data_IF_759604063827
#
_entry.id   IF_759604063827
#
_cell.length_a   1.000
_cell.length_b   1.000
_cell.length_c   1.000
_cell.angle_alpha   90.00
_cell.angle_beta   90.00
_cell.angle_gamma   90.00
#
_symmetry.space_group_name_H-M   'P 1'
#
loop_
_entity.id
_entity.type
_entity.pdbx_description
1 polymer ?
#
# COMPACT_ATOMS: atom_id res chain seq x y z
N UNK A 1 -35.01 2.83 -28.15
CA UNK A 1 -35.19 1.80 -27.08
C UNK A 1 -33.52 1.58 -26.47
N UNK A 2 -32.95 1.06 -27.70
CA UNK A 2 -31.44 -0.30 -27.29
C UNK A 2 -30.58 1.37 -27.02
N UNK A 3 -30.76 2.54 -27.45
CA UNK A 3 -29.92 3.71 -27.26
C UNK A 3 -29.84 4.08 -25.42
N UNK A 4 -30.97 4.05 -25.09
CA UNK A 4 -31.47 4.86 -23.99
C UNK A 4 -31.44 3.58 -22.99
N UNK A 5 -31.21 2.33 -23.25
CA UNK A 5 -31.17 1.20 -22.16
C UNK A 5 -29.36 1.62 -21.64
N UNK A 6 -29.02 1.61 -23.04
CA UNK A 6 -26.94 1.95 -22.90
C UNK A 6 -26.77 3.11 -21.77
N UNK A 7 -26.68 4.03 -22.19
CA UNK A 7 -27.12 5.24 -21.03
C UNK A 7 -27.59 5.38 -19.82
N UNK A 8 -28.20 4.65 -19.40
CA UNK A 8 -29.15 4.93 -18.20
C UNK A 8 -28.69 3.80 -17.33
N UNK A 9 -28.43 2.17 -17.67
CA UNK A 9 -28.48 1.04 -17.39
C UNK A 9 -27.17 1.00 -16.73
N UNK A 10 -25.89 1.48 -17.55
CA UNK A 10 -24.88 1.28 -17.62
C UNK A 10 -24.28 2.38 -16.52
N UNK A 11 -24.62 3.25 -15.77
CA UNK A 11 -23.69 4.24 -14.66
C UNK A 11 -23.93 3.24 -13.60
N UNK A 12 -25.37 2.71 -13.37
CA UNK A 12 -26.09 1.65 -11.99
C UNK A 12 -24.94 0.75 -12.08
N UNK A 13 -25.16 -0.25 -13.40
CA UNK A 13 -24.34 -1.49 -13.07
C UNK A 13 -22.54 -0.77 -12.79
N UNK A 14 -22.39 -0.05 -13.49
CA UNK A 14 -21.06 0.58 -12.65
C UNK A 14 -20.75 0.63 -11.47
N UNK A 15 -21.85 1.64 -11.30
CA UNK A 15 -21.79 1.75 -9.83
C UNK A 15 -22.04 0.67 -8.97
N UNK A 16 -22.87 -0.21 -9.32
CA UNK A 16 -22.74 -1.74 -8.46
C UNK A 16 -21.70 -2.56 -8.53
N UNK A 17 -20.99 -2.35 -9.79
CA UNK A 17 -19.66 -3.29 -9.88
C UNK A 17 -18.76 -2.47 -8.80
N UNK A 18 -18.75 -1.01 -8.87
CA UNK A 18 -17.68 -0.53 -8.27
C UNK A 18 -17.95 -0.60 -6.86
N UNK A 19 -18.36 -1.25 -6.59
CA UNK A 19 -18.88 -1.75 -4.75
C UNK A 19 -18.47 -3.61 -4.76
N UNK A 20 -18.95 -4.14 -5.59
CA UNK A 20 -19.41 -5.15 -5.26
C UNK A 20 -18.33 -5.92 -5.78
N UNK A 21 -17.48 -5.70 -6.71
CA UNK A 21 -15.92 -5.83 -7.03
C UNK A 21 -14.78 -5.41 -6.47
N UNK A 22 -14.93 -4.31 -5.24
CA UNK A 22 -13.93 -4.04 -4.82
C UNK A 22 -12.43 -3.72 -6.10
N UNK A 23 -13.22 -3.09 -7.01
CA UNK A 23 -12.00 -2.99 -7.82
C UNK A 23 -11.36 -1.96 -7.64
N UNK A 24 -10.09 -1.48 -7.68
CA UNK A 24 -9.35 -0.17 -7.42
C UNK A 24 -9.44 0.31 -8.10
N UNK A 25 -9.85 0.89 -9.40
CA UNK A 25 -9.93 1.85 -10.35
C UNK A 25 -11.51 2.42 -10.17
N UNK A 26 -12.65 2.07 -9.26
CA UNK A 26 -13.63 2.33 -8.82
C UNK A 26 -13.71 3.17 -7.34
N UNK A 27 -12.24 2.76 -6.72
CA UNK A 27 -12.62 3.83 -5.35
C UNK A 27 -13.20 4.99 -5.18
N UNK A 28 -12.93 5.89 -5.99
CA UNK A 28 -13.05 7.43 -5.96
C UNK A 28 -14.29 7.40 -5.88
N UNK A 29 -15.64 6.19 -6.88
CA UNK A 29 -16.61 5.99 -6.91
C UNK A 29 -17.51 5.61 -5.73
N UNK A 30 -16.52 4.93 -4.79
CA UNK A 30 -17.26 4.02 -3.84
C UNK A 30 -18.02 5.63 -2.40
N UNK A 31 -18.31 6.36 -2.87
CA UNK A 31 -18.52 7.02 -1.72
C UNK A 31 -20.28 7.22 -2.02
N UNK A 32 -21.06 7.86 -0.76
CA UNK A 32 -22.74 7.68 -0.89
C UNK A 32 -22.78 8.73 -1.73
N UNK A 33 -22.38 9.54 -1.71
CA UNK A 33 -22.90 10.67 -2.65
C UNK A 33 -22.68 10.53 -4.18
N UNK A 34 -21.82 9.68 -4.80
CA UNK A 34 -21.68 9.04 -5.64
C UNK A 34 -23.39 8.75 -6.81
N UNK A 35 -23.58 7.67 -5.50
CA UNK A 35 -24.77 6.50 -5.88
C UNK A 35 -25.82 7.42 -5.71
N UNK A 36 -25.96 8.37 -4.51
CA UNK A 36 -27.15 9.14 -4.71
C UNK A 36 -27.09 10.06 -5.79
N UNK A 37 -26.13 10.59 -6.43
CA UNK A 37 -26.24 11.84 -7.36
C UNK A 37 -26.34 10.74 -9.21
N UNK A 38 -26.34 9.73 -9.09
CA UNK A 38 -26.43 8.68 -10.12
C UNK A 38 -28.07 8.44 -10.05
N UNK A 39 -28.12 7.84 -8.87
CA UNK A 39 -29.98 7.73 -8.50
C UNK A 39 -30.66 8.77 -9.01
N UNK A 40 -30.03 10.00 -8.62
CA UNK A 40 -31.05 11.47 -8.85
C UNK A 40 -30.93 11.58 -10.37
N UNK A 41 -29.70 11.40 -11.07
CA UNK A 41 -29.79 11.93 -12.15
C UNK A 41 -30.84 10.71 -13.47
N UNK A 42 -30.78 9.66 -12.89
CA UNK A 42 -31.40 8.50 -13.80
C UNK A 42 -33.32 8.73 -13.66
N UNK A 43 -33.67 9.27 -12.30
CA UNK A 43 -35.04 9.67 -12.02
C UNK A 43 -35.49 10.55 -12.71
N UNK A 44 -34.71 11.99 -12.77
CA UNK A 44 -34.93 13.20 -13.90
C UNK A 44 -34.92 12.48 -14.84
N UNK A 45 -33.82 11.43 -15.37
CA UNK A 45 -33.42 11.50 -17.41
C UNK A 45 -35.11 10.32 -17.33
N UNK A 46 -35.63 9.53 -16.84
CA UNK A 46 -36.72 8.82 -16.77
C UNK A 46 -37.85 9.51 -16.93
N UNK A 47 -37.88 10.66 -15.92
CA UNK A 47 -39.15 11.63 -15.90
C UNK A 47 -39.38 12.74 -17.11
N UNK A 48 -38.52 12.85 -17.70
CA UNK A 48 -38.13 13.80 -18.65
C UNK A 48 -38.91 13.12 -20.21
N UNK A 49 -39.25 12.07 -19.91
CA UNK A 49 -39.71 11.17 -21.00
C UNK A 49 -41.67 11.23 -20.73
N UNK A 50 -42.21 12.00 -21.63
CA UNK A 50 -43.72 11.37 -21.88
C UNK A 50 -44.11 9.95 -21.92
N UNK A 51 -43.38 8.91 -22.35
CA UNK A 51 -43.98 8.20 -23.55
C UNK A 51 -43.12 6.73 -22.54
N UNK A 52 -42.72 6.71 -21.61
CA UNK A 52 -41.98 5.06 -21.12
C UNK A 52 -43.50 4.00 -21.06
N UNK A 53 -43.28 2.90 -21.40
CA UNK A 53 -44.41 1.86 -21.51
C UNK A 53 -44.21 1.41 -19.90
N UNK A 54 -45.54 1.12 -19.52
CA UNK A 54 -45.59 0.46 -17.77
C UNK A 54 -44.52 -0.55 -17.44
N UNK A 55 -44.55 -1.58 -18.55
CA UNK A 55 -43.40 -2.18 -18.56
C UNK A 55 -42.08 -2.07 -17.99
N UNK A 56 -41.43 -1.09 -18.71
CA UNK A 56 -40.25 -0.77 -19.00
C UNK A 56 -39.86 -0.05 -17.66
N UNK A 57 -40.69 1.28 -17.40
CA UNK A 57 -40.82 1.57 -16.26
C UNK A 57 -40.65 0.74 -14.83
N UNK A 58 -41.26 -0.67 -14.66
CA UNK A 58 -41.66 -1.60 -13.81
C UNK A 58 -40.03 -1.81 -13.86
N UNK A 59 -39.59 -2.89 -14.77
CA UNK A 59 -38.08 -3.29 -14.63
C UNK A 59 -37.35 -2.45 -13.97
N UNK A 60 -37.01 -0.94 -14.51
CA UNK A 60 -36.15 0.21 -14.44
C UNK A 60 -36.13 0.33 -12.79
N UNK A 61 -37.15 0.40 -12.18
CA UNK A 61 -37.11 0.75 -11.14
C UNK A 61 -36.89 -0.62 -10.11
N UNK A 62 -37.53 -1.76 -10.87
CA UNK A 62 -36.85 -3.03 -9.77
C UNK A 62 -34.94 -3.08 -9.99
N UNK A 63 -34.97 -3.19 -11.09
CA UNK A 63 -33.20 -2.60 -10.86
C UNK A 63 -32.65 -1.47 -9.95
N UNK A 64 -33.20 -0.45 -10.37
CA UNK A 64 -32.91 0.65 -9.15
C UNK A 64 -32.85 -0.10 -7.90
N UNK A 65 -33.97 -0.65 -7.60
CA UNK A 65 -34.03 -1.00 -5.90
C UNK A 65 -33.48 -2.06 -5.56
N UNK A 66 -32.93 -2.71 -6.71
CA UNK A 66 -31.60 -4.07 -6.51
C UNK A 66 -30.61 -3.44 -6.07
N UNK A 67 -30.46 -2.49 -6.64
CA UNK A 67 -28.94 -1.88 -6.60
C UNK A 67 -29.01 -0.61 -5.23
N UNK A 68 -30.20 -0.49 -5.03
CA UNK A 68 -30.06 0.53 -3.69
C UNK A 68 -29.72 -0.31 -2.70
N UNK A 69 -30.72 -1.66 -2.61
CA UNK A 69 -30.42 -2.47 -1.41
C UNK A 69 -29.07 -3.37 -1.56
N UNK A 70 -28.87 -3.34 -2.59
CA UNK A 70 -26.74 -4.09 -2.73
C UNK A 70 -26.27 -2.94 -1.89
N UNK A 71 -25.96 -1.61 -2.28
CA UNK A 71 -25.61 -0.48 -1.41
C UNK A 71 -26.04 -0.51 -0.19
N UNK A 72 -27.12 -0.69 0.77
CA UNK A 72 -27.71 -0.33 1.77
C UNK A 72 -27.04 -1.68 2.50
N UNK A 73 -26.66 -3.12 1.90
CA UNK A 73 -26.10 -4.11 2.21
C UNK A 73 -24.47 -3.66 2.74
N UNK A 74 -24.83 -2.98 1.99
CA UNK A 74 -22.80 -3.07 1.94
C UNK A 74 -22.46 -2.29 2.75
N UNK A 75 -23.20 -0.85 2.68
CA UNK A 75 -22.73 0.11 3.36
C UNK A 75 -23.19 -0.35 5.06
N UNK A 76 -24.28 -1.02 5.40
CA UNK A 76 -23.93 -1.49 6.43
C UNK A 76 -23.48 -2.79 7.00
N UNK A 77 -22.40 -3.75 5.77
CA UNK A 77 -21.62 -4.34 6.00
C UNK A 77 -20.33 -3.55 6.64
N UNK A 78 -20.11 -2.33 6.33
CA UNK A 78 -18.84 -1.39 6.30
C UNK A 78 -18.80 -1.02 7.68
N UNK A 79 -19.98 -0.44 8.26
CA UNK A 79 -20.46 -0.21 9.61
C UNK A 79 -20.32 -0.64 10.64
N UNK A 80 -20.97 -2.11 10.14
CA UNK A 80 -20.79 -3.52 11.07
C UNK A 80 -19.44 -3.88 11.58
N UNK A 81 -18.30 -3.47 10.70
CA UNK A 81 -17.31 -4.13 10.42
C UNK A 81 -16.15 -3.18 11.40
N UNK A 82 -16.48 -1.61 10.97
CA UNK A 82 -16.15 -0.82 11.61
C UNK A 82 -16.57 -0.68 13.55
N UNK A 83 -17.54 -0.90 13.93
CA UNK A 83 -18.08 -1.06 14.79
C UNK A 83 -17.18 -2.65 15.53
N UNK A 84 -17.26 -3.26 14.82
CA UNK A 84 -16.89 -4.47 15.25
C UNK A 84 -15.52 -4.90 15.95
N UNK A 85 -14.84 -3.86 15.37
CA UNK A 85 -13.37 -3.58 15.91
C UNK A 85 -13.47 -3.42 17.16
N UNK A 86 -14.21 -2.91 18.17
CA UNK A 86 -14.64 -2.20 19.11
C UNK A 86 -14.97 -3.10 20.07
N UNK A 87 -15.74 -4.69 19.48
CA UNK A 87 -15.74 -5.60 20.66
C UNK A 87 -15.16 -6.76 20.68
N UNK A 88 -13.42 -6.68 20.31
CA UNK A 88 -12.23 -7.41 20.56
C UNK A 88 -11.86 -6.57 22.03
N UNK A 89 -11.34 -7.28 22.96
CA UNK A 89 -10.41 -7.08 24.35
C UNK A 89 -9.43 -6.08 23.50
N UNK A 90 -8.79 -5.16 24.45
CA UNK A 90 -8.01 -4.29 23.93
C UNK A 90 -6.54 -4.93 23.98
N UNK A 91 -5.84 -5.95 24.41
CA UNK A 91 -5.23 -6.49 23.93
C UNK A 91 -5.06 -7.06 22.70
N UNK A 92 -6.77 -7.67 22.38
CA UNK A 92 -6.58 -8.04 21.09
C UNK A 92 -6.38 -7.14 19.82
N UNK A 93 -7.13 -5.84 20.39
CA UNK A 93 -7.13 -4.86 19.54
C UNK A 93 -5.21 -4.33 19.42
N UNK A 94 -4.22 -4.32 20.43
CA UNK A 94 -3.31 -3.80 20.31
C UNK A 94 -2.18 -5.28 19.58
N UNK A 95 -2.81 -6.57 19.81
CA UNK A 95 -1.89 -7.52 19.07
C UNK A 95 -1.91 -7.35 17.25
N UNK A 96 -3.47 -7.48 17.31
CA UNK A 96 -3.51 -7.64 15.65
C UNK A 96 -3.06 -6.04 14.82
N UNK A 97 -3.43 -5.25 15.93
CA UNK A 97 -3.43 -3.58 15.10
C UNK A 97 -1.65 -3.31 15.44
N UNK A 98 -0.77 -3.80 16.13
CA UNK A 98 0.42 -4.16 15.60
C UNK A 98 1.43 -4.15 14.40
N UNK A 99 0.34 -4.92 13.29
CA UNK A 99 0.64 -5.38 11.88
C UNK A 99 0.24 -4.41 10.73
N UNK A 100 -1.38 -3.09 11.13
CA UNK A 100 -1.05 -2.78 10.17
C UNK A 100 -0.56 -1.60 10.11
N UNK A 101 -0.37 -0.45 8.93
CA UNK A 101 -0.09 0.71 8.69
C UNK A 101 -1.24 0.80 7.09
N UNK A 102 -1.64 2.35 7.83
CA UNK A 102 -2.90 2.67 7.27
C UNK A 102 -2.88 4.06 6.18
N UNK A 103 -3.24 4.14 5.18
CA UNK A 103 -3.91 5.48 4.46
C UNK A 103 -4.90 5.91 5.36
N UNK A 104 -5.40 7.40 5.02
CA UNK A 104 -6.43 7.88 6.18
C UNK A 104 -7.23 8.78 5.22
N UNK A 105 -8.52 9.07 5.32
CA UNK A 105 -9.36 10.06 4.87
C UNK A 105 -9.89 10.97 5.80
N UNK A 106 -10.39 10.60 7.07
CA UNK A 106 -10.28 11.37 8.56
C UNK A 106 -8.95 11.13 9.18
N UNK A 107 -8.73 12.26 9.78
CA UNK A 107 -7.63 12.46 10.94
C UNK A 107 -8.47 11.37 12.24
N UNK A 108 -9.35 12.12 12.36
CA UNK A 108 -10.30 11.61 13.86
C UNK A 108 -10.38 10.32 14.12
N UNK A 109 -10.43 9.47 12.61
CA UNK A 109 -10.85 8.05 12.86
C UNK A 109 -9.42 7.61 12.73
N UNK A 110 -8.45 7.98 12.32
CA UNK A 110 -7.54 7.46 11.88
C UNK A 110 -6.56 7.82 13.32
N UNK A 111 -6.55 8.78 14.31
CA UNK A 111 -6.08 8.96 15.30
C UNK A 111 -6.99 8.18 16.66
N UNK A 112 -8.06 7.79 16.55
CA UNK A 112 -8.89 6.82 17.11
C UNK A 112 -7.95 5.52 16.98
N UNK A 113 -7.94 4.83 16.14
CA UNK A 113 -7.09 3.66 15.45
C UNK A 113 -6.12 3.90 16.34
N UNK A 114 -5.06 4.77 15.79
CA UNK A 114 -3.61 5.10 16.44
C UNK A 114 -3.58 5.36 18.11
N UNK A 115 -4.56 5.93 18.86
CA UNK A 115 -4.45 6.21 20.05
C UNK A 115 -4.84 4.45 21.03
N UNK A 116 -5.75 3.93 20.37
CA UNK A 116 -6.32 2.68 20.64
C UNK A 116 -5.49 1.57 20.18
N UNK A 117 -4.33 1.74 19.61
CA UNK A 117 -3.47 0.16 19.05
C UNK A 117 -4.07 -0.30 18.01
N UNK A 118 -4.72 0.53 17.42
CA UNK A 118 -5.68 -0.72 16.74
C UNK A 118 -4.85 -0.73 15.09
N UNK A 119 -3.89 0.16 14.98
CA UNK A 119 -3.05 0.15 13.87
C UNK A 119 -1.45 0.58 14.74
N UNK A 120 -0.22 0.42 13.81
CA UNK A 120 0.81 0.83 14.15
C UNK A 120 1.54 1.19 13.64
N UNK A 121 0.75 2.07 12.26
CA UNK A 121 1.26 3.60 11.56
C UNK A 121 0.64 3.76 10.72
N UNK A 122 0.70 4.95 10.23
CA UNK A 122 -0.08 5.72 9.16
C UNK A 122 0.67 5.94 7.80
N UNK A 123 0.33 5.74 6.58
CA UNK A 123 0.91 6.51 5.68
C UNK A 123 0.19 7.60 4.92
N UNK A 124 1.52 8.66 4.83
CA UNK A 124 0.87 9.87 4.62
C UNK A 124 0.92 10.00 3.07
N UNK A 125 -0.02 10.13 2.34
CA UNK A 125 -0.01 10.55 0.84
C UNK A 125 0.37 12.06 0.29
N UNK A 126 0.41 12.62 -0.62
CA UNK A 126 -0.19 13.80 -1.24
C UNK A 126 -1.46 14.07 -1.18
N UNK A 127 -2.21 13.33 -0.73
CA UNK A 127 -3.90 14.12 -1.12
C UNK A 127 -4.05 14.59 0.51
N UNK A 128 -3.45 14.54 1.36
CA UNK A 128 -3.46 14.74 2.58
C UNK A 128 -2.87 16.33 2.84
N UNK A 129 -2.07 17.00 1.74
CA UNK A 129 -1.85 18.41 2.01
C UNK A 129 -2.87 19.02 1.09
N UNK A 130 -4.04 18.57 0.33
CA UNK A 130 -4.90 19.21 0.24
C UNK A 130 -5.77 20.07 1.31
N UNK A 131 -5.78 19.27 2.13
CA UNK A 131 -6.65 19.71 3.53
C UNK A 131 -5.49 20.23 4.34
N UNK A 132 -4.66 19.47 4.52
CA UNK A 132 -3.49 20.78 5.54
C UNK A 132 -2.55 21.13 5.38
N UNK A 133 -1.51 21.91 5.41
CA UNK A 133 -0.03 22.45 5.21
C UNK A 133 0.79 21.60 6.40
N UNK A 134 1.77 22.17 5.65
CA UNK A 134 3.28 21.46 6.60
C UNK A 134 3.10 21.54 8.36
N UNK A 135 2.96 22.56 8.37
CA UNK A 135 3.04 23.11 9.99
C UNK A 135 1.66 22.24 11.05
N UNK A 136 0.35 22.68 9.87
CA UNK A 136 -0.46 21.91 10.40
C UNK A 136 -0.62 20.11 10.79
N UNK A 137 -0.07 19.74 10.08
CA UNK A 137 0.39 18.43 9.80
C UNK A 137 1.58 17.83 10.77
N UNK A 138 2.26 18.44 10.67
CA UNK A 138 3.61 18.22 11.60
C UNK A 138 2.97 17.84 12.86
N UNK A 139 2.10 19.50 13.41
CA UNK A 139 1.95 19.74 14.55
C UNK A 139 0.61 18.11 15.23
N UNK A 140 -0.22 17.75 14.09
CA UNK A 140 -1.59 17.11 13.91
C UNK A 140 -0.34 15.48 14.76
N UNK A 141 0.80 15.38 14.04
CA UNK A 141 1.28 13.83 14.23
C UNK A 141 2.25 13.63 15.33
N UNK A 142 3.07 15.14 15.85
CA UNK A 142 3.50 15.10 17.01
C UNK A 142 1.81 14.94 18.37
N UNK A 143 1.57 15.63 18.17
CA UNK A 143 0.29 15.52 18.83
C UNK A 143 -0.26 14.06 19.13
N UNK A 144 -0.29 13.36 18.22
CA UNK A 144 -0.34 12.06 18.20
C UNK A 144 0.25 10.85 18.69
N UNK A 145 2.01 11.53 18.41
CA UNK A 145 2.97 10.63 18.97
C UNK A 145 2.98 10.80 20.80
N UNK A 146 2.76 11.69 20.97
CA UNK A 146 2.73 12.17 22.46
C UNK A 146 1.26 11.28 23.24
N UNK A 147 -0.28 11.69 22.34
CA UNK A 147 -0.94 10.68 23.08
C UNK A 147 -1.14 9.35 23.04
N UNK A 148 -0.05 8.75 22.05
CA UNK A 148 0.42 7.18 21.94
C UNK A 148 1.15 6.93 23.49
N UNK A 149 2.13 7.46 23.11
CA UNK A 149 3.05 7.69 24.10
C UNK A 149 2.78 7.35 25.95
N UNK A 150 1.47 8.60 26.01
CA UNK A 150 0.92 8.40 27.47
C UNK A 150 0.06 7.50 27.20
N UNK A 151 -0.34 6.40 26.97
CA UNK A 151 -1.57 5.31 26.62
C UNK A 151 -0.44 3.91 26.35
N UNK A 152 1.11 4.66 26.68
CA UNK A 152 1.83 3.27 26.79
C UNK A 152 2.24 2.36 25.42
N UNK A 153 1.57 3.11 24.41
CA UNK A 153 1.80 2.26 22.94
C UNK A 153 3.32 3.04 22.59
N UNK A 154 3.60 1.59 21.66
CA UNK A 154 4.71 1.69 20.66
C UNK A 154 4.98 3.04 20.16
N UNK A 155 5.88 3.98 19.89
CA UNK A 155 5.90 5.07 18.41
C UNK A 155 5.25 4.44 16.86
N UNK A 156 4.34 5.46 16.98
CA UNK A 156 3.29 5.11 15.68
C UNK A 156 4.42 5.42 14.54
N UNK A 157 4.70 4.58 13.59
CA UNK A 157 4.66 4.30 12.12
C UNK A 157 4.49 5.46 11.09
N UNK A 158 4.75 6.57 11.06
CA UNK A 158 4.66 7.57 9.97
C UNK A 158 5.83 7.47 8.80
N UNK A 159 5.08 7.25 7.57
CA UNK A 159 5.09 6.29 6.68
C UNK A 159 5.00 7.48 5.58
N UNK A 160 5.93 7.45 4.25
CA UNK A 160 5.31 8.32 2.80
C UNK A 160 6.12 7.15 1.76
N UNK A 161 5.55 7.32 1.13
CA UNK A 161 6.57 7.17 -0.44
C UNK A 161 7.29 8.99 -1.12
N UNK A 162 8.77 8.72 -0.44
CA UNK A 162 9.81 9.51 -1.00
C UNK A 162 10.92 8.95 -1.85
N UNK A 163 10.58 8.56 -2.92
CA UNK A 163 11.55 8.58 -3.94
C UNK A 163 12.63 9.61 -4.64
N UNK A 164 12.08 10.41 -4.57
CA UNK A 164 11.98 11.94 -5.46
C UNK A 164 11.14 11.72 -6.84
N UNK A 165 11.34 12.72 -7.83
CA UNK A 165 10.88 12.99 -8.67
C UNK A 165 9.23 12.73 -9.09
N UNK A 166 9.10 11.32 -9.80
CA UNK A 166 7.52 11.58 -10.17
C UNK A 166 6.54 10.96 -8.63
N UNK A 167 7.28 10.36 -7.66
CA UNK A 167 6.92 9.75 -6.30
C UNK A 167 7.51 10.56 -5.17
N UNK A 168 7.22 11.76 -5.02
CA UNK A 168 7.80 12.47 -3.70
C UNK A 168 6.49 13.56 -3.60
N UNK A 169 6.10 12.98 -2.03
CA UNK A 169 5.44 13.71 -1.07
C UNK A 169 6.01 15.09 -0.68
N UNK A 170 7.52 15.13 -0.51
CA UNK A 170 8.15 16.47 0.04
C UNK A 170 7.64 17.36 -1.29
N UNK A 171 7.45 16.79 -2.70
CA UNK A 171 7.74 17.57 -3.87
C UNK A 171 6.21 18.81 -3.74
N UNK A 172 5.39 18.44 -2.81
CA UNK A 172 4.14 19.66 -2.53
C UNK A 172 4.45 20.47 -1.99
N UNK A 173 5.36 20.89 -0.76
CA UNK A 173 5.81 21.88 0.28
C UNK A 173 7.02 22.35 -0.07
N UNK A 174 8.09 21.39 -0.40
CA UNK A 174 9.52 21.63 -0.47
C UNK A 174 9.79 21.75 -2.25
N UNK A 175 9.34 21.62 -2.93
CA UNK A 175 9.65 21.85 -4.53
C UNK A 175 10.36 20.54 -4.75
N UNK A 176 10.77 20.88 -6.35
CA UNK A 176 11.37 19.36 -6.86
C UNK A 176 12.18 18.66 -5.84
N UNK A 177 12.08 17.29 -6.42
CA UNK A 177 12.91 16.43 -5.47
C UNK A 177 13.71 15.94 -6.67
N UNK A 178 15.19 15.67 -6.78
CA UNK A 178 16.01 14.56 -7.09
C UNK A 178 15.58 13.09 -6.59
N UNK A 179 15.51 12.35 -7.44
CA UNK A 179 15.28 10.29 -6.77
C UNK A 179 16.60 9.54 -7.22
N UNK A 180 16.99 8.62 -7.35
CA UNK A 180 18.16 8.00 -7.63
C UNK A 180 18.12 7.81 -9.04
N UNK A 181 16.65 7.54 -9.69
CA UNK A 181 16.62 7.24 -11.01
C UNK A 181 17.05 8.43 -11.69
N UNK A 182 17.09 9.72 -11.26
CA UNK A 182 17.65 10.99 -11.68
C UNK A 182 18.98 11.11 -11.88
N UNK A 183 19.90 10.12 -11.05
CA UNK A 183 21.26 9.77 -11.38
C UNK A 183 21.39 8.61 -12.45
N UNK A 184 20.53 7.60 -13.12
CA UNK A 184 20.48 6.57 -13.81
C UNK A 184 21.34 6.64 -15.27
N UNK A 185 21.91 8.22 -15.55
CA UNK A 185 22.57 8.48 -16.92
C UNK A 185 23.54 9.20 -16.66
N UNK A 186 24.05 9.42 -15.52
CA UNK A 186 24.70 10.16 -15.24
C UNK A 186 26.17 9.29 -15.08
N UNK A 187 27.06 10.12 -16.12
CA UNK A 187 27.99 9.46 -16.41
C UNK A 187 29.44 9.93 -15.57
N UNK A 188 29.08 10.45 -14.33
CA UNK A 188 30.47 11.28 -13.81
C UNK A 188 30.87 10.28 -12.82
N UNK A 189 32.25 10.95 -12.61
CA UNK A 189 33.30 9.82 -11.21
C UNK A 189 32.45 9.55 -10.24
N UNK A 190 32.67 8.13 -9.74
CA UNK A 190 32.09 7.50 -8.64
C UNK A 190 32.25 8.50 -7.16
N UNK A 191 33.32 9.53 -7.11
CA UNK A 191 33.38 10.56 -5.73
C UNK A 191 32.31 11.89 -6.36
N UNK A 192 31.99 12.49 -7.35
CA UNK A 192 30.86 12.97 -7.77
C UNK A 192 29.48 12.30 -7.48
N UNK A 193 29.16 11.38 -8.46
CA UNK A 193 28.42 11.02 -7.89
C UNK A 193 27.62 10.60 -6.73
N UNK A 194 28.68 9.81 -5.87
CA UNK A 194 28.25 9.73 -4.15
C UNK A 194 27.92 11.21 -3.41
N UNK A 195 28.67 11.64 -3.62
CA UNK A 195 28.18 12.88 -3.30
C UNK A 195 27.04 13.85 -3.60
N UNK A 196 26.57 13.63 -4.79
CA UNK A 196 25.50 14.06 -4.96
C UNK A 196 24.02 13.54 -4.50
N UNK A 197 24.15 11.99 -4.20
CA UNK A 197 23.57 10.83 -3.88
C UNK A 197 23.49 11.11 -2.59
N UNK A 198 24.48 11.13 -1.24
CA UNK A 198 24.49 11.65 -0.27
C UNK A 198 23.52 12.90 0.20
N UNK A 199 24.11 13.89 -0.37
CA UNK A 199 23.67 15.39 -0.10
C UNK A 199 22.18 15.17 -0.43
N UNK A 200 21.47 14.48 -1.78
CA UNK A 200 19.78 14.33 -1.65
C UNK A 200 19.31 13.45 -0.79
N UNK A 201 20.23 12.43 -0.34
CA UNK A 201 19.27 11.55 0.67
C UNK A 201 19.57 12.18 2.08
N UNK A 202 20.62 12.69 2.24
CA UNK A 202 20.25 13.86 3.65
C UNK A 202 19.16 14.93 3.42
N UNK A 203 19.07 15.75 2.31
CA UNK A 203 17.87 16.80 1.92
C UNK A 203 16.81 16.01 2.51
N UNK A 204 16.50 15.04 1.56
CA UNK A 204 14.56 14.23 1.83
C UNK A 204 14.96 13.69 3.38
N UNK A 205 16.19 13.25 4.01
CA UNK A 205 15.97 12.48 4.84
C UNK A 205 15.86 13.69 5.89
N UNK A 206 16.11 14.79 6.17
CA UNK A 206 15.84 15.64 6.82
C UNK A 206 14.39 16.28 7.17
N UNK A 207 14.11 16.10 6.17
CA UNK A 207 12.72 17.28 5.18
C UNK A 207 11.41 16.38 5.58
N UNK A 208 12.11 15.65 5.66
CA UNK A 208 11.12 13.95 6.22
C UNK A 208 10.83 13.89 7.95
N UNK A 209 11.69 13.87 8.66
CA UNK A 209 12.22 13.91 9.79
C UNK A 209 10.97 14.97 10.18
N UNK A 210 11.76 16.09 10.04
CA UNK A 210 11.26 17.47 10.26
C UNK A 210 9.49 17.18 10.14
N UNK A 211 9.27 17.06 8.92
CA UNK A 211 7.59 16.25 9.48
C UNK A 211 7.58 15.34 10.34
N UNK A 212 8.26 14.67 10.81
CA UNK A 212 7.71 13.61 12.34
C UNK A 212 7.62 12.25 11.22
N UNK A 213 7.51 12.25 9.82
CA UNK A 213 8.22 10.58 9.00
C UNK A 213 9.20 10.10 9.47
N UNK A 214 8.90 8.92 10.27
CA UNK A 214 10.22 7.75 10.76
C UNK A 214 10.58 6.64 9.76
N UNK A 215 9.55 6.38 8.35
CA UNK A 215 10.02 5.12 7.51
C UNK A 215 9.64 5.92 6.01
N UNK A 216 10.40 5.58 5.19
CA UNK A 216 10.32 6.23 3.66
C UNK A 216 10.32 4.67 3.10
N UNK A 217 9.51 4.96 2.41
CA UNK A 217 8.65 3.88 1.32
C UNK A 217 9.97 3.90 0.08
N UNK A 218 11.35 3.62 0.73
CA UNK A 218 12.34 4.31 -0.87
C UNK A 218 13.56 3.49 0.11
N UNK A 219 14.71 3.45 -0.63
CA UNK A 219 14.35 3.42 -2.42
C UNK A 219 13.81 2.31 -3.20
N UNK A 220 13.93 2.70 -4.23
CA UNK A 220 13.87 1.29 -5.33
C UNK A 220 14.80 0.82 -5.92
N UNK A 221 14.54 -0.49 -5.14
CA UNK A 221 15.97 -1.25 -5.79
C UNK A 221 15.82 -2.37 -6.97
N UNK A 222 14.44 -2.08 -7.68
CA UNK A 222 14.55 -3.00 -8.79
C UNK A 222 15.19 -2.22 -9.58
N UNK A 223 15.69 -3.49 -10.53
CA UNK A 223 16.49 -3.14 -11.87
C UNK A 223 15.77 -2.49 -13.47
N UNK A 224 16.87 -1.49 -13.61
CA UNK A 224 16.29 -0.55 -15.12
C UNK A 224 16.34 -1.68 -15.83
N UNK A 225 15.35 -1.73 -16.43
CA UNK A 225 15.07 -2.66 -17.44
C UNK A 225 14.52 -1.81 -18.85
N UNK A 226 15.21 -2.38 -20.27
CA UNK A 226 14.23 -1.45 -21.49
C UNK A 226 13.16 -2.29 -21.97
N UNK A 227 12.27 -1.81 -21.87
CA UNK A 227 10.81 -2.15 -22.51
C UNK A 227 11.16 -2.40 -23.87
N UNK A 228 10.84 -3.84 -23.97
CA UNK A 228 10.88 -4.01 -25.35
C UNK A 228 9.54 -3.77 -26.11
N UNK A 229 9.81 -2.74 -27.75
CA UNK A 229 9.13 -2.12 -28.12
C UNK A 229 7.30 -3.14 -28.44
N UNK A 230 6.68 -2.07 -28.30
CA UNK A 230 5.17 -2.68 -27.58
C UNK A 230 4.18 -2.72 -26.72
N UNK A 231 5.31 -3.55 -25.48
CA UNK A 231 5.00 -3.68 -23.76
C UNK A 231 4.47 -2.77 -23.60
N UNK A 232 3.38 -2.22 -22.78
CA UNK A 232 3.15 -1.17 -22.35
C UNK A 232 3.25 -1.55 -20.55
N UNK A 233 4.29 -0.80 -20.03
CA UNK A 233 4.38 -1.15 -18.57
C UNK A 233 3.78 0.59 -17.67
N UNK A 234 2.66 0.78 -16.82
CA UNK A 234 2.17 1.63 -16.18
C UNK A 234 2.56 1.88 -14.81
N UNK A 235 3.68 0.57 -14.47
CA UNK A 235 4.08 0.90 -12.92
C UNK A 235 5.44 2.13 -13.09
N UNK A 236 6.02 1.77 -14.72
CA UNK A 236 6.84 3.26 -14.84
C UNK A 236 8.32 2.56 -13.88
N UNK A 237 8.53 1.38 -13.68
CA UNK A 237 9.24 0.70 -12.71
C UNK A 237 10.82 1.56 -13.60
N UNK A 238 10.82 1.02 -14.80
CA UNK A 238 12.04 1.68 -15.83
C UNK A 238 12.46 3.31 -15.70
N UNK A 239 11.60 4.09 -15.05
CA UNK A 239 11.61 5.39 -14.94
C UNK A 239 12.05 6.06 -13.33
N UNK A 240 12.00 4.66 -12.30
CA UNK A 240 12.03 4.82 -11.10
C UNK A 240 13.57 4.26 -10.42
N UNK A 241 13.89 2.54 -11.52
CA UNK A 241 14.73 2.20 -10.87
C UNK A 241 16.46 3.46 -11.71
N UNK A 242 17.58 3.13 -10.40
CA UNK A 242 18.50 3.50 -10.51
C UNK A 242 19.76 3.41 -11.32
N UNK A 243 19.90 2.15 -11.72
CA UNK A 243 20.65 1.72 -12.91
C UNK A 243 19.93 0.21 -13.39
N UNK A 244 20.82 -0.05 -14.49
CA UNK A 244 20.44 -1.68 -15.16
C UNK A 244 21.46 -2.55 -14.21
N UNK A 245 22.51 -2.48 -14.16
CA UNK A 245 23.24 -3.26 -13.11
C UNK A 245 22.72 -3.35 -11.78
N UNK A 246 22.70 -4.43 -11.62
CA UNK A 246 22.01 -5.01 -9.97
C UNK A 246 23.60 -4.23 -8.95
N UNK A 247 24.38 -4.28 -9.06
CA UNK A 247 25.48 -4.08 -7.99
C UNK A 247 25.34 -2.18 -8.03
N UNK A 248 25.81 -1.71 -9.20
CA UNK A 248 25.39 -0.35 -9.13
C UNK A 248 23.79 0.48 -8.22
N UNK A 249 23.18 -0.81 -8.67
CA UNK A 249 21.98 -0.25 -7.72
C UNK A 249 21.80 -0.35 -6.23
N UNK A 250 22.65 -1.83 -5.81
CA UNK A 250 23.30 -2.06 -4.63
C UNK A 250 23.87 -0.67 -3.99
N UNK A 251 25.14 -0.37 -4.84
CA UNK A 251 25.82 0.95 -4.27
C UNK A 251 25.31 2.19 -3.55
N UNK A 252 24.34 2.48 -4.60
CA UNK A 252 23.52 3.59 -5.28
C UNK A 252 22.62 4.20 -4.17
N UNK A 253 21.69 2.69 -3.61
CA UNK A 253 20.57 2.30 -2.70
C UNK A 253 21.01 2.41 -1.17
N UNK A 254 22.09 1.72 -1.24
CA UNK A 254 22.64 1.18 0.57
C UNK A 254 23.30 2.99 0.52
N UNK A 255 24.35 3.60 0.14
CA UNK A 255 24.32 5.36 0.65
C UNK A 255 22.97 6.17 0.03
N UNK A 256 21.83 5.83 -0.31
CA UNK A 256 20.67 6.31 0.00
C UNK A 256 19.81 5.97 1.64
N UNK A 257 20.21 4.88 1.11
CA UNK A 257 19.56 3.92 2.75
C UNK A 257 20.28 4.57 4.27
N UNK A 258 21.87 4.69 4.10
CA UNK A 258 22.29 5.14 4.82
C UNK A 258 22.13 6.89 5.11
N UNK A 259 22.48 7.67 4.65
CA UNK A 259 22.04 8.81 4.96
C UNK A 259 20.10 9.11 5.47
N UNK A 260 19.71 8.19 4.78
CA UNK A 260 17.99 8.18 5.33
C UNK A 260 18.33 7.91 7.03
N UNK A 261 18.96 6.83 7.57
CA UNK A 261 19.40 6.43 8.90
C UNK A 261 19.62 7.23 9.54
N UNK A 262 20.52 8.17 9.50
CA UNK A 262 21.18 9.17 9.61
C UNK A 262 20.50 10.26 10.29
N UNK A 263 19.79 10.39 9.67
CA UNK A 263 18.51 11.41 9.63
C UNK A 263 17.52 11.01 10.46
N UNK A 264 17.65 9.57 10.96
CA UNK A 264 16.38 8.90 11.89
C UNK A 264 15.18 9.22 11.26
N UNK A 265 15.32 8.18 9.96
CA UNK A 265 14.32 7.75 8.79
C UNK A 265 14.96 6.58 8.42
N UNK A 266 13.72 5.35 8.60
CA UNK A 266 13.97 4.38 8.45
C UNK A 266 13.60 3.52 6.92
N UNK A 267 14.42 3.35 5.71
CA UNK A 267 14.31 3.16 4.45
C UNK A 267 13.29 1.91 4.60
N UNK A 268 12.95 1.40 3.34
CA UNK A 268 12.36 0.33 2.75
C UNK A 268 12.60 -0.18 1.58
N UNK A 269 13.36 -1.31 1.59
CA UNK A 269 13.88 -1.52 0.08
C UNK A 269 12.71 -2.22 -0.65
N UNK A 270 12.21 -1.90 -1.97
CA UNK A 270 11.27 -2.30 -2.74
C UNK A 270 11.35 -2.60 -4.47
N UNK A 271 10.85 -3.13 -5.31
CA UNK A 271 9.55 -4.01 -4.68
C UNK A 271 10.21 -5.55 -4.71
N UNK A 272 10.01 -6.25 -3.49
CA UNK A 272 10.74 -7.71 -3.59
C UNK A 272 9.97 -8.45 -4.34
N UNK A 273 9.86 -9.78 -4.82
CA UNK A 273 11.77 -10.31 -5.08
C UNK A 273 11.98 -9.59 -6.52
N UNK A 274 12.12 -8.37 -7.01
CA UNK A 274 11.96 -7.44 -8.14
C UNK A 274 10.69 -6.96 -8.97
N UNK A 275 10.33 -6.29 -9.15
CA UNK A 275 9.35 -6.03 -10.15
C UNK A 275 9.86 -5.31 -11.44
N UNK A 276 11.71 -5.02 -11.94
CA UNK A 276 11.88 -4.69 -12.93
C UNK A 276 11.85 -5.37 -14.54
N UNK A 277 11.30 -6.65 -13.90
CA UNK A 277 11.05 -7.51 -15.62
C UNK A 277 9.54 -7.47 -14.91
N UNK A 278 8.77 -7.09 -14.68
CA UNK A 278 7.23 -7.47 -14.71
C UNK A 278 6.67 -6.51 -15.55
N UNK A 279 5.87 -7.12 -16.09
CA UNK A 279 4.97 -6.54 -17.56
C UNK A 279 3.46 -6.19 -16.61
N UNK A 280 3.51 -5.01 -17.10
CA UNK A 280 1.79 -4.73 -16.60
C UNK A 280 1.87 -3.86 -15.01
N UNK A 281 1.24 -3.66 -14.63
CA UNK A 281 0.95 -2.91 -13.77
C UNK A 281 0.16 -3.64 -12.43
N UNK A 282 0.68 -3.70 -11.20
CA UNK A 282 -0.11 -4.32 -10.11
C UNK A 282 -1.10 -3.49 -9.21
N UNK A 283 -0.99 -2.46 -9.45
CA UNK A 283 -2.34 -1.24 -9.34
C UNK A 283 -3.58 -1.93 -9.61
N UNK A 284 -3.70 -2.79 -10.98
CA UNK A 284 -4.80 -2.50 -12.14
C UNK A 284 -5.15 -4.60 -12.25
N UNK A 285 -3.67 -4.89 -12.40
CA UNK A 285 -4.27 -6.12 -12.73
C UNK A 285 -2.83 -7.40 -12.64
N UNK A 286 -2.33 -8.27 -12.43
CA UNK A 286 -1.87 -9.51 -12.58
C UNK A 286 -0.65 -8.98 -13.14
N UNK A 287 0.36 -9.53 -12.59
CA UNK A 287 2.03 -9.14 -13.25
C UNK A 287 2.24 -10.34 -12.76
N UNK A 288 3.25 -10.95 -13.83
CA UNK A 288 3.68 -12.11 -13.73
C UNK A 288 5.32 -11.76 -14.29
N UNK A 289 6.25 -12.49 -13.24
CA UNK A 289 7.63 -12.28 -13.50
C UNK A 289 7.98 -13.48 -14.19
N UNK A 290 8.51 -13.51 -15.65
CA UNK A 290 8.74 -14.95 -16.40
C UNK A 290 10.58 -15.34 -15.88
N UNK A 291 11.01 -14.38 -15.21
CA UNK A 291 12.16 -15.01 -15.08
C UNK A 291 12.16 -16.13 -13.91
N UNK A 292 13.22 -16.92 -13.66
CA UNK A 292 13.35 -18.15 -12.70
C UNK A 292 13.76 -17.46 -11.67
N UNK A 293 13.36 -18.92 -10.39
CA UNK A 293 14.25 -17.58 -9.22
C UNK A 293 15.56 -17.30 -9.25
N UNK A 294 16.55 -18.69 -9.77
CA UNK A 294 17.79 -18.83 -9.67
C UNK A 294 18.23 -17.45 -10.64
N UNK A 295 17.67 -17.22 -11.71
CA UNK A 295 17.64 -15.47 -12.69
C UNK A 295 17.46 -14.61 -11.54
N UNK A 296 15.84 -14.61 -10.59
CA UNK A 296 16.27 -13.55 -9.58
C UNK A 296 16.93 -13.07 -8.44
N UNK A 297 17.59 -14.23 -8.34
CA UNK A 297 18.57 -14.31 -6.72
C UNK A 297 19.61 -13.44 -7.47
N UNK A 298 20.01 -14.03 -9.06
CA UNK A 298 21.77 -13.27 -9.10
C UNK A 298 21.38 -11.83 -9.48
N UNK A 299 20.28 -11.67 -10.00
CA UNK A 299 19.93 -10.20 -10.64
C UNK A 299 19.24 -9.16 -9.45
N UNK A 300 17.65 -9.31 -9.62
CA UNK A 300 17.19 -8.70 -9.08
C UNK A 300 16.82 -8.75 -7.32
N UNK A 301 17.26 -10.07 -6.51
CA UNK A 301 17.33 -10.07 -5.26
C UNK A 301 18.90 -9.65 -4.73
N UNK A 302 19.74 -9.36 -5.26
CA UNK A 302 21.47 -8.96 -5.22
C UNK A 302 20.75 -7.90 -4.55
N UNK A 303 20.24 -6.58 -5.10
CA UNK A 303 20.25 -5.35 -4.39
C UNK A 303 19.65 -5.69 -2.97
N UNK A 304 18.71 -6.35 -2.72
CA UNK A 304 17.98 -6.81 -1.01
C UNK A 304 19.16 -7.49 -0.31
N UNK A 305 19.78 -8.57 -1.21
CA UNK A 305 20.52 -9.15 0.28
C UNK A 305 21.80 -8.31 0.40
N UNK A 306 22.50 -7.49 -0.45
CA UNK A 306 23.66 -6.73 -0.04
C UNK A 306 23.46 -5.15 0.77
N UNK A 307 22.21 -4.98 0.71
CA UNK A 307 21.70 -4.06 1.47
C UNK A 307 21.40 -4.22 2.80
N UNK A 308 20.37 -4.86 2.86
CA UNK A 308 19.90 -5.78 4.59
C UNK A 308 20.95 -6.32 5.10
N UNK A 309 22.45 -6.69 4.43
CA UNK A 309 23.61 -7.50 4.95
C UNK A 309 24.75 -6.06 5.90
N UNK A 310 23.83 -4.90 5.45
CA UNK A 310 25.09 -4.02 6.02
C UNK A 310 23.97 -3.06 6.92
N UNK A 311 23.06 -2.91 6.35
CA UNK A 311 22.13 -1.26 6.68
C UNK A 311 20.79 -2.04 7.55
N UNK A 312 19.95 -1.93 8.63
CA UNK A 312 18.90 -1.99 8.83
C UNK A 312 17.73 -1.01 8.10
N UNK A 313 16.94 -1.63 6.95
CA UNK A 313 15.51 -1.81 6.21
C UNK A 313 14.58 -2.92 6.39
N UNK A 314 13.27 -1.68 6.00
CA UNK A 314 11.98 -2.12 5.91
C UNK A 314 12.17 -3.35 4.19
N UNK A 315 11.86 -4.06 4.01
CA UNK A 315 11.42 -4.93 2.50
C UNK A 315 9.98 -4.83 2.41
N UNK A 316 9.49 -4.34 1.21
CA UNK A 316 7.95 -3.87 0.79
C UNK A 316 8.18 -5.61 -0.23
N UNK A 317 6.91 -5.97 -0.03
CA UNK A 317 6.52 -7.24 -0.96
C UNK A 317 5.86 -6.71 -1.94
N UNK A 318 6.74 -7.19 -3.17
CA UNK A 318 5.49 -7.27 -4.60
C UNK A 318 3.77 -7.78 -4.26
N UNK A 319 3.07 -7.30 -5.20
CA UNK A 319 2.22 -8.66 -5.63
C UNK A 319 2.39 -8.80 -7.02
N UNK A 320 3.22 -8.95 -7.54
CA UNK A 320 3.77 -10.05 -8.79
C UNK A 320 4.58 -11.38 -8.90
N UNK A 321 3.45 -12.43 -9.62
CA UNK A 321 3.88 -13.55 -8.88
C UNK A 321 4.90 -14.21 -9.82
N UNK A 322 5.82 -14.84 -9.22
CA UNK A 322 6.77 -15.51 -9.59
C UNK A 322 6.56 -16.53 -10.34
N UNK A 323 7.56 -16.92 -11.54
CA UNK A 323 7.26 -18.28 -12.12
C UNK A 323 7.13 -19.53 -11.37
N UNK A 324 6.03 -20.40 -11.72
CA UNK A 324 5.61 -21.27 -10.91
C UNK A 324 4.41 -21.10 -9.97
N UNK A 325 4.36 -20.20 -9.33
CA UNK A 325 3.33 -19.13 -8.70
C UNK A 325 2.28 -18.68 -9.20
N UNK A 326 1.02 -19.33 -8.04
CA UNK A 326 -0.24 -18.81 -8.35
C UNK A 326 -0.71 -17.85 -7.60
N UNK A 327 -0.10 -17.42 -6.73
CA UNK A 327 0.14 -16.12 -5.51
C UNK A 327 0.73 -14.95 -5.88
N UNK A 328 0.37 -13.68 -5.54
CA UNK A 328 1.04 -12.58 -5.11
C UNK A 328 2.41 -12.89 -4.48
N UNK A 329 3.83 -12.37 -4.43
CA UNK A 329 4.80 -12.64 -4.06
C UNK A 329 4.39 -12.37 -2.20
N UNK A 330 3.45 -11.48 -2.35
CA UNK A 330 3.03 -10.70 -0.60
C UNK A 330 2.56 -11.64 -0.31
N UNK A 331 1.86 -12.78 -0.53
CA UNK A 331 1.09 -14.31 0.07
C UNK A 331 1.70 -15.55 -0.49
N UNK A 332 2.76 -15.44 -0.88
CA UNK A 332 3.31 -16.75 -2.10
C UNK A 332 4.46 -17.08 -0.75
N UNK A 333 4.30 -18.43 -0.13
CA UNK A 333 4.98 -19.57 0.95
C UNK A 333 6.36 -19.68 -0.09
N UNK A 334 6.54 -19.67 -1.02
CA UNK A 334 8.08 -19.93 -1.82
C UNK A 334 8.60 -18.76 -1.48
N UNK A 335 7.90 -17.19 -1.76
CA UNK A 335 8.87 -15.94 -2.01
C UNK A 335 8.94 -15.54 -0.32
N UNK A 336 7.29 -15.55 0.22
CA UNK A 336 8.49 -15.12 1.65
C UNK A 336 9.11 -15.78 3.12
N UNK A 337 8.71 -17.34 2.71
CA UNK A 337 9.58 -17.93 3.73
C UNK A 337 10.93 -18.95 3.07
N UNK A 338 10.88 -19.15 1.65
CA UNK A 338 11.93 -20.28 1.08
C UNK A 338 12.43 -18.60 0.69
N UNK A 339 12.36 -17.71 0.09
CA UNK A 339 13.19 -17.10 -0.98
C UNK A 339 13.77 -16.02 -0.09
N UNK A 340 12.93 -15.43 1.11
CA UNK A 340 13.03 -14.52 1.74
C UNK A 340 13.64 -14.76 3.09
N UNK A 341 12.84 -15.47 4.25
CA UNK A 341 13.54 -15.68 5.60
C UNK A 341 14.34 -16.56 5.78
N UNK A 342 14.30 -16.93 4.87
CA UNK A 342 15.22 -18.45 4.84
C UNK A 342 16.48 -18.23 4.23
N UNK A 343 17.02 -16.89 2.70
CA UNK A 343 18.19 -16.87 2.80
C UNK A 343 18.55 -15.80 2.51
N UNK A 344 17.43 -14.76 2.73
CA UNK A 344 18.11 -12.93 2.81
C UNK A 344 17.74 -12.82 4.32
N UNK A 345 17.13 -13.15 5.32
CA UNK A 345 17.11 -11.96 6.41
C UNK A 345 15.86 -12.60 6.64
N UNK A 346 16.04 -13.45 8.47
CA UNK A 346 15.55 -13.92 9.83
C UNK A 346 14.64 -12.26 10.40
N UNK A 347 15.45 -11.04 10.33
CA UNK A 347 15.12 -10.40 11.28
C UNK A 347 14.54 -8.65 10.26
N UNK A 348 14.82 -9.06 9.31
CA UNK A 348 14.59 -7.80 8.17
C UNK A 348 12.96 -8.02 8.28
N UNK A 349 12.61 -6.30 8.43
CA UNK A 349 10.89 -6.33 8.74
C UNK A 349 9.81 -6.58 7.33
N UNK A 350 9.20 -6.92 7.11
CA UNK A 350 8.30 -7.43 5.97
C UNK A 350 7.27 -6.41 6.35
N UNK A 351 6.75 -5.59 5.13
CA UNK A 351 5.86 -5.13 4.88
C UNK A 351 5.22 -5.32 2.82
N UNK A 352 4.27 -5.48 3.04
CA UNK A 352 3.27 -5.30 1.95
C UNK A 352 3.57 -3.97 1.15
N UNK A 353 3.41 -4.38 -0.32
CA UNK A 353 2.69 -3.21 -0.97
C UNK A 353 1.27 -3.17 -1.05
N UNK A 354 0.19 -2.23 -1.32
CA UNK A 354 -0.70 -2.16 -1.47
C UNK A 354 -2.07 -3.03 -1.29
N UNK A 355 -2.10 -3.61 -0.14
CA UNK A 355 -3.59 -4.26 -0.46
C UNK A 355 -4.49 -3.51 -1.35
N UNK A 356 -4.99 -2.64 -1.29
CA UNK A 356 -6.12 -1.96 -1.97
C UNK A 356 -5.54 -2.61 -3.74
N UNK A 357 -4.62 -3.01 -4.44
CA UNK A 357 -3.88 -2.93 -5.52
C UNK A 357 -4.63 -4.15 -5.86
N UNK A 358 -4.61 -4.53 -7.36
CA UNK A 358 -5.84 -5.61 -8.17
C UNK A 358 -5.23 -7.51 -7.69
N UNK A 359 -3.87 -7.75 -7.66
CA UNK A 359 -3.67 -8.83 -7.64
C UNK A 359 -4.22 -9.02 -6.10
N UNK A 360 -4.65 -8.78 -4.65
CA UNK A 360 -5.04 -9.27 -3.67
C UNK A 360 -6.11 -8.32 -3.52
N UNK A 361 -6.31 -6.94 -3.91
CA UNK A 361 -8.26 -7.19 -3.66
C UNK A 361 -9.10 -7.64 -4.21
N UNK A 362 -9.00 -7.78 -5.69
CA UNK A 362 -9.44 -8.95 -6.55
C UNK A 362 -9.22 -10.26 -6.78
N UNK A 363 -8.53 -10.60 -6.17
CA UNK A 363 -7.56 -11.75 -5.57
C UNK A 363 -8.68 -13.18 -4.92
N UNK A 364 -8.26 -14.69 -5.30
CA UNK A 364 -9.13 -15.14 -4.33
C UNK A 364 -8.95 -15.03 -2.75
N UNK A 365 -10.32 -14.65 -2.55
CA UNK A 365 -10.78 -14.34 -1.14
C UNK A 365 -10.06 -12.86 -0.85
N UNK A 366 -10.02 -11.82 -1.39
CA UNK A 366 -10.01 -10.24 -1.54
C UNK A 366 -8.75 -10.25 -0.14
N UNK A 367 -9.21 -9.42 0.01
CA UNK A 367 -8.22 -8.50 1.16
C UNK A 367 -8.37 -9.48 2.37
N UNK A 368 -9.37 -9.82 3.12
CA UNK A 368 -9.42 -10.92 4.20
C UNK A 368 -8.47 -11.88 4.39
N UNK A 369 -8.89 -12.68 3.14
CA UNK A 369 -7.84 -13.90 2.94
C UNK A 369 -6.47 -13.53 2.97
N UNK A 370 -6.22 -12.79 2.01
CA UNK A 370 -4.87 -11.76 1.84
C UNK A 370 -4.15 -11.50 3.14
N UNK A 371 -4.93 -10.95 4.14
CA UNK A 371 -3.95 -10.50 5.18
C UNK A 371 -3.55 -11.51 6.79
N UNK A 372 -4.95 -12.68 6.15
CA UNK A 372 -4.47 -13.69 7.34
C UNK A 372 -3.43 -14.60 6.65
N UNK A 373 -3.31 -15.14 5.25
CA UNK A 373 -2.12 -15.32 4.60
C UNK A 373 -0.85 -14.78 4.85
N UNK A 374 -0.41 -13.76 4.73
CA UNK A 374 0.50 -12.98 4.77
C UNK A 374 0.82 -13.21 6.60
N UNK A 375 0.05 -12.40 7.52
CA UNK A 375 0.45 -13.03 8.58
C UNK A 375 0.46 -14.03 9.29
N UNK A 376 0.19 -15.08 8.78
CA UNK A 376 0.78 -16.40 8.36
C UNK A 376 1.78 -16.86 8.36
N UNK A 377 2.49 -16.32 6.64
CA UNK A 377 3.42 -16.40 6.20
C UNK A 377 4.67 -15.51 6.88
N UNK A 378 4.53 -15.15 7.99
CA UNK A 378 5.11 -14.10 8.95
C UNK A 378 6.07 -13.12 8.36
N UNK A 379 4.53 -12.12 7.84
CA UNK A 379 5.07 -11.35 7.02
C UNK A 379 4.74 -10.20 8.35
N UNK A 380 5.17 -8.91 8.65
CA UNK A 380 5.47 -8.23 9.52
C UNK A 380 4.11 -7.20 9.79
N UNK A 381 3.97 -5.98 8.37
CA UNK A 381 3.04 -4.81 8.24
C UNK A 381 2.24 -5.24 7.15
N UNK A 382 1.35 -4.97 6.96
CA UNK A 382 0.19 -5.08 5.97
C UNK A 382 0.18 -3.50 5.63
N UNK A 383 0.14 -2.84 4.50
CA UNK A 383 -0.26 -1.83 3.73
C UNK A 383 -1.59 -1.85 3.27
N UNK A 384 -2.52 -0.74 3.98
CA UNK A 384 -4.07 -0.35 3.11
C UNK A 384 -3.89 1.14 2.95
N UNK A 385 -3.19 1.33 1.99
CA UNK A 385 -2.70 2.68 1.68
C UNK A 385 -4.12 3.54 1.01
N UNK A 386 -4.22 3.40 -0.24
CA UNK A 386 -5.38 4.01 -1.06
C UNK A 386 -6.69 3.71 -0.86
N UNK A 387 -7.36 2.82 -1.21
CA UNK A 387 -8.71 2.22 -0.20
C UNK A 387 -8.87 1.93 1.55
N UNK A 388 -9.00 3.10 2.34
CA UNK A 388 -9.04 2.44 3.83
C UNK A 388 -9.86 1.61 3.97
N UNK A 389 -10.93 1.78 3.40
CA UNK A 389 -12.06 0.76 3.94
C UNK A 389 -11.52 -0.45 3.94
N UNK A 390 -10.65 -1.08 3.15
CA UNK A 390 -10.39 -2.45 3.51
C UNK A 390 -9.82 -2.51 4.46
N UNK A 391 -9.30 -1.82 5.21
CA UNK A 391 -8.67 -1.97 6.62
C UNK A 391 -9.53 -2.77 7.54
N UNK A 392 -11.27 -2.66 7.38
CA UNK A 392 -12.08 -2.87 8.33
C UNK A 392 -12.33 -4.14 8.07
N UNK A 393 -12.60 -5.18 7.04
CA UNK A 393 -12.69 -6.37 6.91
C UNK A 393 -11.39 -6.74 7.49
N UNK A 394 -9.68 -6.34 6.70
CA UNK A 394 -8.94 -7.23 6.60
C UNK A 394 -8.45 -7.38 8.01
N UNK A 395 -8.70 -6.40 9.29
CA UNK A 395 -8.58 -6.34 10.42
C UNK A 395 -9.51 -7.15 11.18
N UNK A 396 -10.47 -7.63 10.73
CA UNK A 396 -11.57 -8.51 11.53
C UNK A 396 -11.53 -9.91 11.48
N UNK A 397 -10.89 -9.97 9.91
CA UNK A 397 -10.16 -11.00 9.07
C UNK A 397 -9.03 -12.03 9.82
N UNK A 398 -7.78 -10.66 10.66
CA UNK A 398 -6.90 -11.04 11.23
C UNK A 398 -7.27 -11.68 12.47
N UNK A 399 -8.90 -10.85 13.63
CA UNK A 399 -8.80 -11.18 14.62
C UNK A 399 -9.75 -12.58 14.78
N UNK A 400 -10.56 -12.52 13.69
CA UNK A 400 -11.36 -13.97 13.25
C UNK A 400 -10.24 -15.14 13.74
N UNK A 401 -9.01 -15.08 12.54
CA UNK A 401 -8.27 -15.69 12.58
C UNK A 401 -7.23 -16.34 13.63
N UNK A 402 -6.75 -15.02 14.57
CA UNK A 402 -6.31 -15.41 15.83
C UNK A 402 -7.00 -15.91 16.87
N UNK A 403 -8.37 -15.68 17.33
CA UNK A 403 -9.57 -16.18 17.85
C UNK A 403 -9.48 -17.54 17.45
N UNK A 404 -9.77 -18.16 16.46
CA UNK A 404 -9.93 -18.96 16.02
C UNK A 404 -8.20 -20.59 15.53
N UNK A 405 -7.06 -20.10 16.12
CA UNK A 405 -5.75 -20.37 16.16
C UNK A 405 -5.24 -20.72 15.11
N UNK A 406 -6.09 -20.08 13.74
CA UNK A 406 -5.31 -20.01 12.37
C UNK A 406 -3.77 -19.27 11.74
N UNK A 407 -4.05 -18.40 13.33
CA UNK A 407 -2.78 -17.50 13.36
C UNK A 407 -1.77 -18.72 14.07
N UNK A 408 -0.48 -18.40 13.78
CA UNK A 408 0.64 -19.28 14.80
C UNK A 408 1.28 -18.06 15.47
N UNK A 409 0.77 -18.35 17.06
CA UNK A 409 1.17 -17.59 18.46
C UNK A 409 2.83 -17.14 18.15
N UNK A 410 3.55 -17.84 17.75
CA UNK A 410 5.00 -18.14 17.00
C UNK A 410 5.34 -16.84 16.07
N UNK A 411 4.63 -17.41 15.24
CA UNK A 411 5.30 -16.32 13.80
C UNK A 411 4.56 -14.55 14.10
N UNK A 412 3.68 -14.65 15.09
CA UNK A 412 2.78 -13.23 15.46
C UNK A 412 4.31 -12.68 16.62
N UNK A 413 4.58 -13.40 17.51
CA UNK A 413 5.44 -12.82 18.20
C UNK A 413 6.46 -12.46 18.25
N UNK A 414 7.22 -13.66 17.22
CA UNK A 414 8.42 -12.94 16.02
C UNK A 414 8.68 -11.82 15.51
N UNK A 415 7.06 -11.37 14.96
CA UNK A 415 7.03 -10.55 13.53
C UNK A 415 6.87 -8.74 15.10
N UNK A 416 6.21 -8.96 16.25
CA UNK A 416 6.35 -8.02 17.31
C UNK A 416 7.17 -7.88 17.68
N UNK A 417 8.07 -8.85 18.19
CA UNK A 417 9.78 -8.50 18.47
C UNK A 417 10.49 -7.89 16.94
N UNK A 418 10.79 -7.83 15.83
CA UNK A 418 11.46 -7.09 15.06
C UNK A 418 10.41 -5.78 15.23
N UNK A 419 9.08 -5.79 15.08
CA UNK A 419 8.09 -4.35 15.17
C UNK A 419 9.09 -3.78 16.41
N UNK A 420 8.83 -4.39 17.52
CA UNK A 420 9.91 -3.32 18.77
C UNK A 420 10.88 -2.83 18.69
N UNK A 421 11.90 -4.10 17.58
CA UNK A 421 13.97 -3.06 17.51
C UNK A 421 13.34 -2.33 16.59
N UNK A 422 12.55 -2.08 15.60
CA UNK A 422 12.58 -1.29 14.57
C UNK A 422 11.68 0.42 15.38
N UNK A 423 11.15 0.28 16.76
CA UNK A 423 10.21 1.38 17.32
C UNK A 423 11.24 2.32 18.08
N UNK A 424 12.50 1.31 18.63
CA UNK A 424 12.85 2.12 19.30
C UNK A 424 14.01 3.04 19.14
N UNK A 425 13.81 2.84 17.60
CA UNK A 425 14.97 4.12 16.90
C UNK A 425 13.88 5.09 16.74
N UNK A 426 13.00 5.24 17.34
CA UNK A 426 12.38 6.54 16.53
C UNK A 426 12.09 7.72 17.38
#
# INVERSE_FOLDING_TARGET
MARLMFFLISPLLLLGLAWHLDWPVFYAWRTEISCLALGISLVLAFWSKKTLKKKQAFWSLTLLLLVVLSFLAKSFEREYLRLAIWQASAEEIKKMGAHFVIGYRDWEEASLLARQGAIAGLYISRAQFREYNFEDLQNKINQLQGLRQKAGLPPLIIAVDEEGDFVSVLKVWDGPQLGLASFSTWKKPWKELEGAIEKMGHRQGKRLKELGVNVNFSPVVDLKVKLKQGRRDNSRIYLRAAAEDPKEVSQRALLYSQTLLEEGVTPTLKHFPGLGHGLGDTHFEDVFLESSWEELKEKDVLPFKQILSQVPALTMLSHAKVAGSKKPASICPQVVEKMFRQKISQEALLITDDFSMAPIALGPGGVSQATVEALELGVDLILISKDVDLYYPAFNAALKAWRQRKLSPIKIALSQNRLQKLVKNF
#
